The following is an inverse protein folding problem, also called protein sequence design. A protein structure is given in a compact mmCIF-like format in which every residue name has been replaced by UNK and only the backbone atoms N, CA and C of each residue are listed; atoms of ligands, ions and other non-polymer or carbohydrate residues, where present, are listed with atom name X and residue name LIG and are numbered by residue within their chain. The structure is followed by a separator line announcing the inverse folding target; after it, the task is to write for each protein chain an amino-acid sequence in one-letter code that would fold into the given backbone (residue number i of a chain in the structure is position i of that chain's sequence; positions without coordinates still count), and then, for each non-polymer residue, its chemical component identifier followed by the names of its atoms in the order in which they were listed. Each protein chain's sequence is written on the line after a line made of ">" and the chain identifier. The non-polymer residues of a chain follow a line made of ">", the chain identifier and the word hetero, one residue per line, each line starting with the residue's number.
data_IF_958757456870
#
_entry.id   IF_958757456870
#
_cell.length_a   1.000
_cell.length_b   1.000
_cell.length_c   1.000
_cell.angle_alpha   90.00
_cell.angle_beta   90.00
_cell.angle_gamma   90.00
#
_symmetry.space_group_name_H-M   'P 1'
#
loop_
_entity.id
_entity.type
_entity.pdbx_description
1 polymer ?
#
# COMPACT_ATOMS: atom_id res chain seq x y z
N UNK A 1 46.52 50.96 -8.97
CA UNK A 1 46.40 50.61 -7.68
C UNK A 1 44.60 51.11 -7.63
N UNK A 2 44.13 50.61 -7.96
CA UNK A 2 42.04 50.60 -7.61
C UNK A 2 41.43 49.18 -7.77
N UNK A 3 41.59 48.68 -6.59
CA UNK A 3 40.94 47.94 -6.25
C UNK A 3 39.89 49.20 -5.56
N UNK A 4 39.17 50.10 -6.25
CA UNK A 4 38.50 50.88 -5.62
C UNK A 4 37.23 50.78 -5.07
N UNK A 5 37.17 50.59 -3.69
CA UNK A 5 35.70 50.98 -2.87
C UNK A 5 34.86 50.36 -3.21
N UNK A 6 34.63 49.85 -3.99
CA UNK A 6 33.01 48.94 -4.98
C UNK A 6 33.66 47.43 -4.09
N UNK A 7 34.48 46.94 -4.06
CA UNK A 7 34.84 45.82 -3.95
C UNK A 7 34.55 45.77 -2.57
N UNK A 8 35.31 46.60 -1.84
CA UNK A 8 35.53 46.48 -0.24
C UNK A 8 33.69 46.99 0.48
N UNK A 9 33.29 47.82 -0.53
CA UNK A 9 32.20 47.97 0.00
C UNK A 9 30.89 46.72 -0.31
N UNK A 10 31.37 46.17 -1.40
CA UNK A 10 30.52 44.66 -1.51
C UNK A 10 30.46 43.64 -0.90
N UNK A 11 32.02 43.16 -0.12
CA UNK A 11 32.18 42.38 0.90
C UNK A 11 31.56 42.95 2.34
N UNK A 12 31.73 44.13 2.63
CA UNK A 12 30.89 44.45 3.71
C UNK A 12 29.65 44.25 3.84
N UNK A 13 29.17 44.51 2.63
CA UNK A 13 27.35 44.38 2.64
C UNK A 13 26.92 43.15 2.59
N UNK A 14 28.33 42.12 2.03
CA UNK A 14 27.84 40.35 1.95
C UNK A 14 28.00 40.06 3.37
N UNK A 15 29.17 40.43 3.76
CA UNK A 15 29.26 40.34 5.80
C UNK A 15 28.11 40.69 6.82
N UNK A 16 27.81 41.66 6.14
CA UNK A 16 26.82 41.98 7.06
C UNK A 16 25.44 40.97 7.30
N UNK A 17 25.47 41.16 5.90
CA UNK A 17 23.51 40.77 5.43
C UNK A 17 24.02 38.72 5.87
N UNK A 18 25.38 38.09 5.50
CA UNK A 18 25.52 36.68 5.96
C UNK A 18 24.93 36.04 7.12
N UNK A 19 25.17 36.63 8.13
CA UNK A 19 24.01 36.40 9.41
C UNK A 19 22.85 36.77 9.66
N UNK A 20 22.53 37.53 8.74
CA UNK A 20 20.90 37.79 8.83
C UNK A 20 20.39 36.37 7.86
N UNK A 21 20.95 36.24 7.21
CA UNK A 21 20.07 34.91 6.48
C UNK A 21 19.85 33.88 7.30
N UNK A 22 18.58 33.31 7.21
CA UNK A 22 17.98 32.23 7.58
C UNK A 22 18.99 30.92 7.40
N UNK A 23 19.70 30.05 8.45
CA UNK A 23 20.78 28.74 7.88
C UNK A 23 19.45 28.51 7.10
N UNK A 24 20.33 28.63 5.49
CA UNK A 24 19.65 27.17 4.74
C UNK A 24 20.48 26.25 4.95
N UNK A 25 19.51 25.61 5.97
CA UNK A 25 19.07 23.57 6.36
C UNK A 25 18.80 23.45 4.64
N UNK A 26 19.91 22.48 4.37
CA UNK A 26 20.17 21.84 2.90
C UNK A 26 18.62 20.93 3.26
N UNK A 27 18.05 21.13 2.06
CA UNK A 27 16.23 20.80 1.40
C UNK A 27 17.11 19.26 1.89
N UNK A 28 17.44 18.03 2.83
CA UNK A 28 17.63 17.04 2.50
C UNK A 28 16.27 16.39 2.37
N UNK A 29 16.12 15.81 0.90
CA UNK A 29 15.42 15.21 0.56
C UNK A 29 14.96 13.49 0.72
N UNK A 30 15.59 13.14 1.72
CA UNK A 30 15.51 11.94 3.21
C UNK A 30 14.32 12.23 3.53
N UNK A 31 14.26 13.41 3.75
CA UNK A 31 13.37 13.73 5.17
C UNK A 31 11.51 14.03 4.32
N UNK A 32 11.86 14.15 3.74
CA UNK A 32 10.56 14.29 2.64
C UNK A 32 10.01 12.89 2.51
N UNK A 33 10.97 11.70 2.09
CA UNK A 33 10.68 10.70 1.67
C UNK A 33 10.35 9.79 2.33
N UNK A 34 11.13 10.08 3.83
CA UNK A 34 10.81 8.83 4.89
C UNK A 34 9.48 8.49 5.44
N UNK A 35 9.02 9.57 5.63
CA UNK A 35 7.04 9.59 6.05
C UNK A 35 6.56 8.72 5.16
N UNK A 36 6.58 9.32 3.64
CA UNK A 36 5.52 8.89 2.99
C UNK A 36 5.63 7.46 2.85
N UNK A 37 6.65 6.55 2.94
CA UNK A 37 6.90 5.46 2.21
C UNK A 37 6.41 4.07 3.58
N UNK A 38 6.30 4.62 4.82
CA UNK A 38 5.96 4.04 5.93
C UNK A 38 4.14 4.04 5.71
N UNK A 39 3.62 5.03 5.49
CA UNK A 39 1.99 4.84 5.36
C UNK A 39 1.56 4.17 4.26
N UNK A 40 2.17 4.28 2.98
CA UNK A 40 1.73 3.88 1.73
C UNK A 40 2.41 2.60 1.83
N UNK A 41 3.13 2.03 2.59
CA UNK A 41 3.40 0.52 2.52
C UNK A 41 2.24 -0.23 3.40
N UNK A 42 1.86 0.41 4.26
CA UNK A 42 1.13 -0.46 5.34
C UNK A 42 -0.55 -0.08 4.57
N UNK A 43 -0.65 0.53 3.61
CA UNK A 43 -1.92 0.36 3.25
C UNK A 43 -1.85 -0.34 1.98
N UNK A 44 -0.67 -1.05 1.60
CA UNK A 44 -0.83 -2.45 0.43
C UNK A 44 -1.31 -3.65 0.77
N UNK A 45 -0.86 -3.73 2.08
CA UNK A 45 -1.06 -4.62 3.11
C UNK A 45 -2.79 -4.75 3.65
N UNK A 46 -3.44 -5.34 3.39
CA UNK A 46 -4.86 -5.52 4.01
C UNK A 46 -5.22 -6.91 4.52
N UNK A 47 -5.60 -6.84 6.10
CA UNK A 47 -6.42 -7.85 6.74
C UNK A 47 -7.53 -7.74 6.98
N UNK A 48 -8.48 -7.87 7.32
CA UNK A 48 -9.78 -7.87 8.14
C UNK A 48 -10.84 -9.37 8.07
N UNK A 49 -11.68 -8.94 8.34
CA UNK A 49 -13.19 -9.88 8.87
C UNK A 49 -14.08 -9.69 7.63
N UNK A 50 -14.68 -10.68 7.07
CA UNK A 50 -15.79 -10.48 6.29
C UNK A 50 -16.52 -11.79 6.43
N UNK A 51 -18.14 -11.86 6.47
CA UNK A 51 -18.96 -12.99 6.53
C UNK A 51 -19.35 -13.04 5.50
N UNK A 52 -18.87 -14.52 5.36
CA UNK A 52 -19.44 -15.32 4.14
C UNK A 52 -20.39 -16.75 4.41
N UNK A 53 -21.60 -16.42 3.52
CA UNK A 53 -22.23 -17.56 3.72
C UNK A 53 -22.75 -17.68 5.23
N UNK A 54 -22.85 -16.86 6.00
CA UNK A 54 -23.23 -17.10 7.79
C UNK A 54 -22.41 -17.14 8.29
N UNK A 55 -20.92 -17.22 7.82
CA UNK A 55 -19.73 -17.65 8.62
C UNK A 55 -18.48 -16.72 8.96
N UNK A 56 -18.08 -16.26 9.98
CA UNK A 56 -17.23 -15.35 9.94
C UNK A 56 -15.76 -15.61 9.22
N UNK A 57 -15.34 -14.74 8.34
CA UNK A 57 -13.75 -15.75 7.74
C UNK A 57 -13.20 -14.26 7.80
N UNK A 58 -11.78 -14.90 7.11
CA UNK A 58 -10.64 -13.36 7.58
C UNK A 58 -10.01 -13.68 6.33
N UNK A 59 -10.05 -12.40 5.48
CA UNK A 59 -9.55 -12.14 4.34
C UNK A 59 -8.03 -11.47 4.49
N UNK A 60 -6.93 -11.68 3.81
CA UNK A 60 -5.58 -11.22 3.64
C UNK A 60 -4.78 -11.09 2.34
N UNK A 61 -4.28 -9.64 2.42
CA UNK A 61 -3.78 -9.27 0.84
C UNK A 61 -2.72 -8.53 1.23
N UNK A 62 -1.64 -9.38 0.47
CA UNK A 62 -0.54 -9.02 0.21
C UNK A 62 0.27 -8.59 -1.17
N UNK A 63 1.19 -7.48 -1.20
CA UNK A 63 1.43 -7.38 -2.48
C UNK A 63 2.62 -8.09 -2.70
N UNK A 64 2.85 -8.53 -4.13
CA UNK A 64 4.04 -9.19 -4.52
C UNK A 64 4.41 -8.38 -5.79
N UNK A 65 6.01 -8.45 -6.31
CA UNK A 65 6.58 -8.30 -6.99
C UNK A 65 7.07 -8.94 -7.99
N UNK A 66 6.46 -9.21 -9.27
CA UNK A 66 6.89 -9.80 -9.94
C UNK A 66 7.67 -9.28 -11.09
N UNK A 67 9.07 -9.43 -11.07
CA UNK A 67 9.78 -8.21 -12.29
C UNK A 67 9.47 -6.80 -11.83
N UNK A 68 9.11 -5.87 -12.61
CA UNK A 68 9.18 -4.91 -12.62
C UNK A 68 7.18 -4.43 -12.24
N UNK A 69 6.81 -5.10 -12.20
CA UNK A 69 4.81 -4.95 -11.72
C UNK A 69 4.58 -5.44 -10.71
N UNK A 70 3.49 -4.38 -9.81
CA UNK A 70 2.67 -4.70 -8.88
C UNK A 70 1.84 -5.56 -8.99
N UNK A 71 1.57 -7.05 -8.50
CA UNK A 71 0.24 -7.87 -8.35
C UNK A 71 0.04 -7.81 -6.79
N UNK A 72 -0.96 -8.19 -6.47
CA UNK A 72 -1.54 -8.22 -5.30
C UNK A 72 -1.87 -9.69 -4.79
N UNK A 73 -1.87 -10.40 -3.76
CA UNK A 73 -2.07 -12.04 -3.44
C UNK A 73 -3.09 -11.75 -2.33
N UNK A 74 -4.73 -12.28 -2.59
CA UNK A 74 -5.87 -12.82 -1.96
C UNK A 74 -5.62 -13.45 -1.43
N UNK A 75 -5.99 -13.78 -0.07
CA UNK A 75 -6.63 -15.24 0.59
C UNK A 75 -7.48 -14.76 1.16
N UNK A 76 -8.59 -16.18 1.68
CA UNK A 76 -9.51 -16.13 2.46
C UNK A 76 -10.07 -17.37 3.30
N UNK A 77 -9.93 -17.16 4.21
CA UNK A 77 -10.09 -18.64 5.12
C UNK A 77 -11.03 -18.17 6.25
N UNK A 78 -11.63 -19.31 6.59
CA UNK A 78 -13.04 -19.64 7.50
C UNK A 78 -13.00 -20.32 8.85
N UNK A 79 -12.35 -20.10 9.29
CA UNK A 79 -11.75 -20.78 10.59
C UNK A 79 -13.24 -21.18 11.71
N UNK A 80 -13.37 -22.76 12.17
CA UNK A 80 -14.03 -23.19 12.39
C UNK A 80 -15.30 -23.72 11.32
N UNK A 81 -15.40 -22.77 10.36
CA UNK A 81 -16.93 -23.86 9.04
C UNK A 81 -15.68 -24.90 8.16
N UNK A 82 -14.84 -24.37 7.56
CA UNK A 82 -14.21 -25.86 6.79
C UNK A 82 -12.48 -25.02 6.85
N UNK A 83 -11.58 -25.78 6.08
CA UNK A 83 -9.87 -26.13 5.96
C UNK A 83 -10.10 -25.54 4.58
N UNK A 84 -10.95 -25.28 3.86
CA UNK A 84 -10.56 -24.73 2.53
C UNK A 84 -10.23 -23.13 2.45
N UNK A 85 -9.39 -22.67 1.61
CA UNK A 85 -9.10 -21.81 1.40
C UNK A 85 -8.89 -21.17 -0.12
N UNK A 86 -9.19 -19.88 -0.46
CA UNK A 86 -9.47 -18.95 -1.25
C UNK A 86 -8.49 -18.48 -1.75
N UNK A 87 -7.91 -18.26 -2.95
CA UNK A 87 -6.49 -17.75 -3.55
C UNK A 87 -6.78 -16.77 -4.67
N UNK A 88 -5.96 -15.95 -4.63
CA UNK A 88 -6.35 -14.83 -6.32
C UNK A 88 -4.55 -13.86 -6.13
N UNK A 89 -4.24 -13.66 -7.30
CA UNK A 89 -3.43 -13.05 -7.67
C UNK A 89 -3.83 -12.37 -8.75
N UNK A 90 -3.75 -10.88 -8.83
CA UNK A 90 -4.24 -10.27 -10.03
C UNK A 90 -3.27 -8.70 -9.76
N UNK A 91 -3.73 -7.88 -10.50
CA UNK A 91 -2.99 -6.70 -10.89
C UNK A 91 -3.77 -5.29 -9.78
N UNK A 92 -4.93 -5.62 -9.89
CA UNK A 92 -5.90 -4.83 -8.72
C UNK A 92 -6.00 -5.13 -7.67
N UNK A 93 -5.49 -4.08 -6.62
CA UNK A 93 -5.59 -4.35 -5.52
C UNK A 93 -6.87 -4.21 -5.09
N UNK A 94 -8.29 -3.86 -5.65
CA UNK A 94 -9.93 -3.41 -5.12
C UNK A 94 -10.44 -4.91 -5.63
N UNK A 95 -9.81 -5.45 -6.78
CA UNK A 95 -10.23 -6.82 -7.22
C UNK A 95 -9.82 -7.99 -6.21
N UNK A 96 -8.75 -8.11 -5.95
CA UNK A 96 -7.78 -9.24 -5.47
C UNK A 96 -8.96 -10.33 -4.34
N UNK A 97 -9.58 -9.59 -3.38
CA UNK A 97 -10.37 -9.78 -2.31
C UNK A 97 -11.41 -10.46 -2.77
N UNK A 98 -12.31 -9.87 -4.09
CA UNK A 98 -13.14 -10.65 -4.52
C UNK A 98 -12.82 -11.64 -5.14
N UNK A 99 -11.68 -12.01 -6.00
CA UNK A 99 -11.51 -12.58 -6.81
C UNK A 99 -11.26 -14.17 -6.21
N UNK A 100 -10.27 -13.61 -4.75
CA UNK A 100 -10.09 -14.77 -3.43
C UNK A 100 -11.35 -15.34 -3.26
N UNK A 101 -12.79 -14.71 -2.70
CA UNK A 101 -13.68 -15.12 -2.53
C UNK A 101 -14.47 -16.16 -3.21
N UNK A 102 -14.31 -15.31 -4.66
CA UNK A 102 -15.10 -16.53 -5.92
C UNK A 102 -14.24 -17.49 -6.06
N UNK A 103 -12.92 -17.56 -5.63
CA UNK A 103 -12.27 -18.43 -5.79
C UNK A 103 -13.01 -19.49 -4.69
N UNK A 104 -12.63 -19.12 -2.97
CA UNK A 104 -13.29 -19.68 -1.91
C UNK A 104 -14.57 -20.23 -2.14
N UNK A 105 -15.72 -19.44 -2.78
CA UNK A 105 -17.10 -19.95 -3.41
C UNK A 105 -16.90 -21.46 -4.06
N UNK A 106 -16.19 -21.03 -5.16
CA UNK A 106 -16.32 -22.18 -6.22
C UNK A 106 -16.17 -23.92 -5.40
N UNK A 107 -14.63 -23.67 -4.49
CA UNK A 107 -14.33 -24.65 -3.92
C UNK A 107 -15.02 -25.19 -3.25
N UNK A 108 -16.44 -24.20 -2.11
CA UNK A 108 -16.86 -24.50 -1.23
C UNK A 108 -18.16 -25.08 -1.62
N UNK A 109 -18.79 -24.58 -3.14
CA UNK A 109 -19.63 -25.54 -3.89
C UNK A 109 -19.32 -27.03 -4.51
N UNK A 110 -18.23 -26.87 -4.70
CA UNK A 110 -17.69 -28.38 -5.02
C UNK A 110 -17.08 -29.35 -4.23
N UNK A 111 -17.39 -28.85 -3.26
CA UNK A 111 -17.60 -29.78 -1.53
C UNK A 111 -18.77 -29.64 -1.42
N UNK A 112 -19.59 -29.46 -1.47
CA UNK A 112 -21.09 -29.40 -0.89
C UNK A 112 -21.20 -28.89 0.15
N UNK A 113 -20.41 -27.57 0.75
CA UNK A 113 -20.61 -27.04 1.37
C UNK A 113 -21.50 -25.70 1.48
N UNK A 114 -21.80 -25.52 0.21
CA UNK A 114 -22.39 -24.06 -0.08
C UNK A 114 -23.31 -24.31 -1.09
N UNK A 115 -25.17 -24.25 -1.37
CA UNK A 115 -25.72 -24.19 -2.53
C UNK A 115 -26.08 -23.21 -3.53
N UNK A 116 -26.20 -23.85 -4.61
CA UNK A 116 -25.57 -22.58 -5.58
C UNK A 116 -26.43 -21.65 -5.83
N UNK A 117 -27.78 -21.43 -4.69
CA UNK A 117 -28.76 -20.22 -4.53
C UNK A 117 -27.41 -19.16 -3.62
N UNK A 118 -26.77 -19.90 -2.21
CA UNK A 118 -25.80 -19.22 -1.48
C UNK A 118 -24.69 -18.90 -2.59
N UNK A 119 -24.35 -19.43 -3.64
CA UNK A 119 -23.02 -18.86 -4.03
C UNK A 119 -23.22 -17.87 -5.29
N UNK A 120 -24.59 -18.01 -5.98
CA UNK A 120 -24.96 -16.64 -6.67
C UNK A 120 -24.11 -15.44 -6.67
N UNK A 121 -24.85 -14.63 -5.30
CA UNK A 121 -24.29 -13.37 -5.23
C UNK A 121 -22.91 -12.82 -5.22
N UNK A 122 -22.39 -14.02 -4.73
CA UNK A 122 -20.42 -14.18 -5.10
C UNK A 122 -19.81 -14.48 -5.62
N UNK A 123 -20.39 -15.22 -6.77
CA UNK A 123 -20.22 -15.35 -8.26
C UNK A 123 -20.11 -13.77 -9.30
N UNK A 124 -20.87 -13.35 -9.65
CA UNK A 124 -21.23 -12.22 -10.27
C UNK A 124 -19.91 -11.43 -10.41
#
# INVERSE_FOLDING_TARGET
>A
MALSSTFVSAVLVVALVAPLAPPCHGFSLKDLFVPVIKDQVSDLWRTGDIDLVGHSCTYNVKPDIDGFELYFIGSVTCPGWTTLRGESNTRSKSGVVNAAVKDFIQKALKAGLVTEEEAKPHLV
#
